data_IF_622359836372
#
_entry.id   IF_622359836372
#
_cell.length_a   1.000
_cell.length_b   1.000
_cell.length_c   1.000
_cell.angle_alpha   90.00
_cell.angle_beta   90.00
_cell.angle_gamma   90.00
#
_symmetry.space_group_name_H-M   'P 1'
#
loop_
_entity.id
_entity.type
_entity.pdbx_description
1 polymer ?
#
# COMPACT_ATOMS: atom_id res chain seq x y z
N UNK A 1 -22.45 2.26 -15.20
CA UNK A 1 -21.21 1.76 -16.58
C UNK A 1 -21.84 0.68 -16.80
N UNK A 2 -20.96 -0.16 -17.86
CA UNK A 2 -21.11 -1.70 -17.89
C UNK A 2 -19.54 -1.83 -18.79
N UNK A 3 -18.98 -3.06 -17.88
CA UNK A 3 -17.50 -4.19 -18.05
C UNK A 3 -17.89 -3.76 -20.49
N UNK A 4 -16.85 -3.53 -21.09
CA UNK A 4 -16.77 -3.70 -22.24
C UNK A 4 -16.46 -5.48 -22.70
N UNK A 5 -16.64 -5.74 -23.79
CA UNK A 5 -16.12 -7.32 -24.54
C UNK A 5 -14.73 -7.77 -23.67
N UNK A 6 -13.86 -6.88 -23.85
CA UNK A 6 -12.30 -7.28 -23.15
C UNK A 6 -12.00 -7.24 -21.65
N UNK A 7 -12.67 -6.46 -21.57
CA UNK A 7 -13.04 -6.51 -20.12
C UNK A 7 -13.94 -7.60 -19.70
N UNK A 8 -14.69 -8.07 -19.87
CA UNK A 8 -15.44 -9.40 -19.69
C UNK A 8 -14.33 -10.79 -19.93
N UNK A 9 -13.69 -10.34 -20.60
CA UNK A 9 -12.50 -11.85 -21.42
C UNK A 9 -11.49 -11.78 -19.51
N UNK A 10 -11.23 -10.59 -19.64
CA UNK A 10 -10.18 -10.24 -18.45
C UNK A 10 -11.24 -10.72 -17.22
N UNK A 11 -12.11 -10.74 -17.15
CA UNK A 11 -12.99 -11.47 -15.93
C UNK A 11 -12.69 -12.92 -16.01
N UNK A 12 -13.42 -13.59 -17.24
CA UNK A 12 -13.26 -14.90 -17.05
C UNK A 12 -12.07 -15.79 -17.34
N UNK A 13 -11.28 -15.06 -17.83
CA UNK A 13 -9.53 -15.68 -17.92
C UNK A 13 -9.01 -15.81 -16.06
N UNK A 14 -9.44 -14.43 -15.55
CA UNK A 14 -8.36 -14.26 -14.24
C UNK A 14 -9.85 -14.99 -13.10
N UNK A 15 -10.75 -15.23 -13.43
CA UNK A 15 -12.02 -15.99 -13.32
C UNK A 15 -12.27 -15.31 -11.70
N UNK A 16 -12.47 -13.75 -11.76
CA UNK A 16 -13.03 -12.61 -11.32
C UNK A 16 -14.76 -12.72 -11.36
N UNK A 17 -15.42 -12.05 -10.59
CA UNK A 17 -17.06 -11.89 -10.69
C UNK A 17 -17.03 -10.85 -11.32
N UNK A 18 -17.88 -9.89 -11.90
CA UNK A 18 -18.12 -8.95 -13.47
C UNK A 18 -18.70 -8.19 -12.15
N UNK A 19 -19.28 -8.39 -11.14
CA UNK A 19 -19.64 -7.45 -10.36
C UNK A 19 -18.66 -6.53 -9.77
N UNK A 20 -17.40 -7.19 -9.04
CA UNK A 20 -16.30 -6.79 -8.41
C UNK A 20 -16.02 -6.30 -9.44
N UNK A 21 -15.47 -6.72 -10.86
CA UNK A 21 -14.71 -5.65 -11.72
C UNK A 21 -15.67 -4.37 -12.15
N UNK A 22 -16.93 -4.40 -12.53
CA UNK A 22 -17.82 -2.97 -13.10
C UNK A 22 -17.79 -2.14 -11.46
N UNK A 23 -17.47 -2.74 -10.45
CA UNK A 23 -17.62 -2.07 -8.97
C UNK A 23 -16.23 -0.70 -9.35
N UNK A 24 -14.96 -1.32 -9.60
CA UNK A 24 -13.81 -0.95 -9.71
C UNK A 24 -14.07 0.12 -10.39
N UNK A 25 -14.79 -0.21 -12.25
CA UNK A 25 -14.85 0.71 -13.23
C UNK A 25 -15.44 2.06 -13.00
N UNK A 26 -16.37 2.03 -12.20
CA UNK A 26 -17.60 2.91 -12.14
C UNK A 26 -16.80 3.74 -10.90
N UNK A 27 -15.95 3.53 -9.95
CA UNK A 27 -15.34 4.09 -9.16
C UNK A 27 -14.51 4.81 -9.46
N UNK A 28 -13.49 4.24 -10.17
CA UNK A 28 -12.44 4.58 -10.78
C UNK A 28 -12.82 5.63 -12.16
N UNK A 29 -13.28 5.27 -12.97
CA UNK A 29 -14.12 5.94 -14.39
C UNK A 29 -13.30 5.74 -15.35
N UNK A 30 -12.58 4.67 -14.90
CA UNK A 30 -10.90 3.90 -15.85
C UNK A 30 -10.89 2.61 -16.57
N UNK A 31 -10.41 2.61 -17.44
CA UNK A 31 -10.57 1.13 -18.65
C UNK A 31 -9.80 -0.09 -17.06
N UNK A 32 -10.31 -1.12 -17.69
CA UNK A 32 -9.60 -2.14 -16.72
C UNK A 32 -8.57 -2.68 -17.44
N UNK A 33 -7.29 -2.85 -16.98
CA UNK A 33 -6.28 -3.74 -17.65
C UNK A 33 -6.10 -4.89 -16.76
N UNK A 34 -5.70 -6.38 -17.94
CA UNK A 34 -5.07 -7.64 -16.84
C UNK A 34 -3.59 -6.87 -16.07
N UNK A 35 -3.17 -6.78 -15.05
CA UNK A 35 -1.82 -6.65 -14.67
C UNK A 35 -1.06 -8.84 -13.91
N UNK A 36 0.15 -7.83 -14.29
CA UNK A 36 0.98 -9.54 -14.21
C UNK A 36 1.95 -8.59 -13.32
N UNK A 37 2.36 -8.79 -12.05
CA UNK A 37 3.11 -8.68 -10.85
C UNK A 37 4.00 -9.92 -11.14
N UNK A 38 5.30 -9.33 -11.67
CA UNK A 38 6.67 -10.82 -11.38
C UNK A 38 7.55 -10.02 -10.48
N UNK A 39 7.87 -10.60 -9.45
CA UNK A 39 9.30 -9.83 -8.89
C UNK A 39 9.73 -11.03 -8.37
N UNK A 40 11.34 -10.68 -8.16
CA UNK A 40 12.01 -11.69 -7.53
C UNK A 40 12.47 -11.60 -6.24
N UNK A 41 12.02 -13.00 -5.04
CA UNK A 41 11.89 -12.71 -4.13
C UNK A 41 13.54 -13.14 -3.81
N UNK A 42 14.02 -11.80 -3.30
CA UNK A 42 15.29 -11.69 -2.18
C UNK A 42 15.54 -12.65 -1.35
N UNK A 43 17.02 -13.11 -1.14
CA UNK A 43 17.46 -14.22 -0.55
C UNK A 43 17.21 -14.31 1.05
N UNK A 44 17.40 -13.29 1.25
CA UNK A 44 17.09 -12.85 2.76
C UNK A 44 15.59 -13.33 3.12
N UNK A 45 14.63 -13.36 2.47
CA UNK A 45 13.16 -13.35 2.26
C UNK A 45 12.21 -14.28 1.81
N UNK A 46 13.11 -15.27 1.69
CA UNK A 46 12.77 -16.74 0.57
C UNK A 46 12.09 -17.58 1.38
N UNK A 47 12.72 -17.59 2.84
CA UNK A 47 12.19 -18.55 4.35
C UNK A 47 11.02 -18.40 4.66
N UNK A 48 10.67 -16.82 4.36
CA UNK A 48 9.08 -16.70 4.86
C UNK A 48 7.96 -16.58 2.97
N UNK A 49 8.46 -16.82 2.38
CA UNK A 49 7.47 -17.08 1.23
C UNK A 49 7.23 -18.49 1.46
N UNK A 50 7.94 -19.40 1.77
CA UNK A 50 8.20 -20.92 1.99
C UNK A 50 7.30 -20.90 2.81
N UNK A 51 6.72 -20.50 3.77
CA UNK A 51 5.95 -21.01 4.85
C UNK A 51 4.48 -21.10 4.16
N UNK A 52 3.74 -20.13 3.57
CA UNK A 52 2.34 -19.91 2.86
C UNK A 52 2.04 -20.15 1.93
N UNK A 53 2.67 -21.11 0.78
CA UNK A 53 2.29 -21.05 -0.89
C UNK A 53 0.80 -21.66 -0.81
N UNK A 54 0.25 -21.79 0.24
CA UNK A 54 -1.18 -21.97 0.61
C UNK A 54 -2.01 -21.12 0.31
N UNK A 55 -1.36 -19.87 1.54
CA UNK A 55 -2.39 -18.46 1.11
C UNK A 55 -1.93 -17.49 0.32
N UNK A 56 -1.15 -17.62 -0.04
CA UNK A 56 -0.21 -16.54 -1.19
C UNK A 56 -1.20 -16.71 -2.13
N UNK A 57 -1.15 -15.37 -3.04
CA UNK A 57 -2.42 -15.23 -3.98
C UNK A 57 -1.87 -15.53 -5.27
N UNK A 58 -0.32 -15.89 -5.03
CA UNK A 58 0.68 -16.03 -6.43
C UNK A 58 1.31 -17.56 -6.57
N UNK A 59 1.87 -17.08 -7.73
CA UNK A 59 2.74 -18.69 -7.95
C UNK A 59 4.26 -18.62 -7.77
N UNK A 60 4.70 -19.25 -7.13
CA UNK A 60 6.07 -19.85 -7.10
C UNK A 60 6.59 -20.56 -8.46
N UNK A 61 7.75 -19.33 -8.86
CA UNK A 61 8.31 -19.99 -10.01
C UNK A 61 9.94 -19.98 -9.81
N UNK A 62 10.27 -21.07 -10.61
CA UNK A 62 12.05 -21.30 -10.47
C UNK A 62 12.67 -20.75 -11.95
N UNK A 63 13.51 -19.37 -11.56
CA UNK A 63 13.68 -19.01 -13.13
C UNK A 63 15.05 -19.72 -12.75
N UNK A 64 15.93 -20.35 -14.27
CA UNK A 64 17.13 -20.60 -13.99
C UNK A 64 18.28 -19.22 -14.75
N UNK A 65 18.96 -18.63 -14.16
CA UNK A 65 19.57 -17.26 -15.06
C UNK A 65 20.87 -17.89 -15.87
N UNK A 66 20.67 -17.95 -17.11
CA UNK A 66 21.67 -18.14 -17.90
C UNK A 66 22.81 -17.01 -17.88
N UNK A 67 23.34 -17.37 -17.12
CA UNK A 67 24.76 -16.72 -16.84
C UNK A 67 25.75 -17.64 -16.28
N UNK A 68 27.33 -17.84 -16.59
CA UNK A 68 28.34 -18.66 -16.41
C UNK A 68 28.18 -19.74 -15.17
N UNK A 69 27.20 -19.17 -14.08
CA UNK A 69 26.98 -19.77 -12.75
C UNK A 69 25.91 -19.89 -12.00
N UNK A 70 25.13 -21.11 -12.06
CA UNK A 70 23.72 -21.98 -12.00
C UNK A 70 23.26 -21.00 -10.85
N UNK A 71 22.29 -19.79 -11.32
CA UNK A 71 22.37 -18.88 -10.22
C UNK A 71 20.87 -18.90 -10.36
N UNK A 72 19.98 -19.65 -9.18
CA UNK A 72 18.11 -19.39 -9.46
C UNK A 72 17.59 -18.45 -9.43
N UNK A 73 16.83 -17.69 -9.69
CA UNK A 73 16.06 -17.27 -8.99
C UNK A 73 14.45 -17.55 -8.63
N UNK A 74 14.35 -17.57 -7.29
CA UNK A 74 12.79 -17.57 -7.52
C UNK A 74 12.45 -16.38 -7.19
N UNK A 75 10.70 -16.31 -8.40
CA UNK A 75 9.92 -15.15 -8.25
C UNK A 75 8.66 -15.50 -8.22
N UNK A 76 7.94 -14.63 -7.85
CA UNK A 76 6.64 -15.21 -7.62
C UNK A 76 5.83 -14.41 -8.64
N UNK A 77 4.84 -14.99 -9.18
CA UNK A 77 3.62 -14.63 -9.85
C UNK A 77 2.31 -14.38 -9.35
N UNK A 78 1.72 -12.45 -9.32
CA UNK A 78 0.39 -12.47 -8.87
C UNK A 78 -0.34 -11.93 -10.40
N UNK A 79 -1.71 -12.33 -10.38
CA UNK A 79 -2.37 -11.95 -11.58
C UNK A 79 -3.28 -10.89 -11.21
N UNK A 80 -4.29 -10.16 -11.62
CA UNK A 80 -5.00 -9.46 -11.42
C UNK A 80 -5.75 -8.48 -12.56
N UNK A 81 -6.38 -7.22 -11.44
CA UNK A 81 -6.90 -6.59 -12.41
C UNK A 81 -6.31 -5.34 -12.34
N UNK A 82 -5.91 -3.93 -13.17
CA UNK A 82 -5.80 -2.48 -13.18
C UNK A 82 -6.68 -1.70 -13.16
N UNK A 83 -6.55 -0.43 -12.70
CA UNK A 83 -7.21 0.95 -13.15
C UNK A 83 -6.31 1.96 -12.92
N UNK A 84 -6.19 2.86 -14.23
CA UNK A 84 -5.70 4.04 -13.51
C UNK A 84 -6.39 5.06 -13.29
N UNK A 85 -6.17 6.32 -12.02
CA UNK A 85 -7.28 6.96 -11.79
C UNK A 85 -6.73 8.24 -10.82
N UNK A 86 -7.81 9.03 -11.01
CA UNK A 86 -7.28 10.05 -9.39
C UNK A 86 -7.18 9.16 -8.05
N UNK A 87 -5.76 9.43 -7.14
CA UNK A 87 -5.75 8.99 -6.44
C UNK A 87 -6.52 8.76 -5.33
N UNK A 88 -7.48 10.02 -4.56
CA UNK A 88 -8.37 10.28 -3.82
C UNK A 88 -9.76 9.63 -4.22
N UNK A 89 -10.01 9.07 -5.42
CA UNK A 89 -10.86 8.07 -5.36
C UNK A 89 -10.47 6.83 -5.80
N UNK A 90 -9.41 6.39 -5.88
CA UNK A 90 -9.13 5.56 -5.40
C UNK A 90 -8.80 4.75 -3.99
N UNK A 91 -8.59 6.01 -3.34
CA UNK A 91 -8.86 5.74 -1.83
C UNK A 91 -9.74 5.62 -1.32
N UNK A 92 -10.85 6.41 -1.74
CA UNK A 92 -12.32 6.57 -0.94
C UNK A 92 -12.81 5.33 -1.45
N UNK A 93 -12.72 4.55 -2.66
CA UNK A 93 -13.08 3.32 -3.07
C UNK A 93 -12.39 1.96 -1.73
N UNK A 94 -10.96 2.29 -1.87
CA UNK A 94 -10.56 1.10 -1.12
C UNK A 94 -11.03 1.50 1.04
N UNK A 95 -11.38 2.38 1.18
CA UNK A 95 -11.30 2.73 2.34
C UNK A 95 -13.59 2.05 2.41
N UNK A 96 -14.12 2.76 1.62
CA UNK A 96 -15.28 1.68 1.47
C UNK A 96 -15.66 0.70 1.01
N UNK A 97 -14.71 -0.18 0.33
CA UNK A 97 -15.42 -1.82 -0.31
C UNK A 97 -14.17 -2.60 0.60
N UNK A 98 -13.36 -2.29 0.91
CA UNK A 98 -11.68 -3.29 1.33
C UNK A 98 -11.84 -4.67 2.12
N UNK A 99 -13.25 -4.07 3.06
CA UNK A 99 -13.25 -5.06 4.02
C UNK A 99 -14.60 -6.30 3.60
N UNK A 100 -15.74 -5.19 2.47
CA UNK A 100 -16.11 -6.63 1.91
C UNK A 100 -15.30 -7.48 0.70
N UNK A 101 -15.03 -6.97 0.15
CA UNK A 101 -13.81 -7.08 -0.80
C UNK A 101 -12.94 -8.29 -0.32
N UNK A 102 -12.27 -8.31 1.16
CA UNK A 102 -11.44 -9.61 1.81
C UNK A 102 -12.71 -10.35 1.92
N UNK A 103 -13.71 -10.73 2.15
CA UNK A 103 -14.52 -11.48 2.65
C UNK A 103 -15.25 -12.43 1.46
N UNK A 104 -14.85 -11.74 -0.01
CA UNK A 104 -15.23 -12.28 -1.15
C UNK A 104 -14.10 -12.56 -1.76
N UNK A 105 -12.48 -12.99 -1.19
CA UNK A 105 -11.55 -12.97 -1.46
C UNK A 105 -10.89 -12.69 -2.36
N UNK A 106 -11.05 -11.10 -2.42
CA UNK A 106 -10.39 -10.02 -3.19
C UNK A 106 -9.40 -8.84 -2.20
N UNK A 107 -8.52 -8.32 -2.72
CA UNK A 107 -7.77 -7.50 -2.03
C UNK A 107 -7.09 -6.42 -2.81
N UNK A 108 -7.91 -4.84 -2.75
CA UNK A 108 -7.84 -3.82 -3.33
C UNK A 108 -6.48 -2.98 -3.08
N UNK A 109 -5.80 -2.25 -3.52
CA UNK A 109 -4.88 -1.26 -2.90
C UNK A 109 -4.32 -0.61 -3.80
N UNK A 110 -3.88 0.80 -3.51
CA UNK A 110 -2.82 1.51 -4.53
C UNK A 110 -1.76 1.26 -4.55
N UNK A 111 -1.21 1.47 -5.95
CA UNK A 111 0.40 1.58 -5.76
C UNK A 111 0.75 2.53 -7.16
N UNK A 112 2.03 2.60 -7.35
CA UNK A 112 2.25 3.73 -8.59
C UNK A 112 1.94 4.92 -8.52
N UNK A 113 2.13 6.05 -7.44
CA UNK A 113 1.34 7.24 -6.74
C UNK A 113 2.21 7.98 -7.79
N UNK A 114 1.61 9.23 -8.31
CA UNK A 114 2.56 10.15 -9.29
C UNK A 114 1.93 11.67 -8.39
N UNK A 115 3.00 12.29 -7.70
CA UNK A 115 2.33 13.15 -6.93
C UNK A 115 1.78 14.36 -7.68
N UNK A 116 2.65 14.43 -8.81
CA UNK A 116 2.62 16.03 -10.13
C UNK A 116 1.33 15.45 -10.66
N UNK A 117 0.34 14.50 -11.01
CA UNK A 117 -0.67 14.56 -11.45
C UNK A 117 -1.75 14.02 -10.43
N UNK A 118 -1.53 13.76 -9.17
CA UNK A 118 -2.96 13.27 -8.54
C UNK A 118 -3.25 11.95 -9.27
N UNK A 119 -2.13 11.26 -9.63
CA UNK A 119 -2.60 9.59 -10.76
C UNK A 119 -2.17 8.73 -9.35
N UNK A 120 -2.83 7.60 -9.23
CA UNK A 120 -2.49 6.49 -8.84
C UNK A 120 -2.96 5.32 -9.74
N UNK A 121 -2.63 3.89 -9.55
CA UNK A 121 -2.73 2.79 -9.72
C UNK A 121 -3.56 1.97 -8.64
N UNK A 122 -4.81 1.48 -9.13
CA UNK A 122 -5.34 0.57 -8.77
C UNK A 122 -4.92 -0.64 -8.65
N UNK A 123 -5.21 -1.83 -8.08
CA UNK A 123 -4.35 -2.89 -8.49
C UNK A 123 -5.75 -3.69 -7.44
N UNK A 124 -6.57 -4.44 -8.40
CA UNK A 124 -7.51 -5.85 -7.24
C UNK A 124 -6.61 -7.24 -7.76
N UNK A 125 -6.64 -8.13 -6.77
CA UNK A 125 -5.52 -9.21 -6.74
C UNK A 125 -7.13 -10.28 -5.86
N UNK A 126 -6.67 -11.47 -6.23
CA UNK A 126 -7.39 -12.47 -5.32
C UNK A 126 -6.90 -12.70 -4.10
N UNK A 127 -7.17 -11.86 -2.86
CA UNK A 127 -6.42 -12.43 -1.32
C UNK A 127 -7.38 -12.28 -0.48
N UNK A 128 -6.77 -12.92 0.61
CA UNK A 128 -7.94 -13.03 1.81
C UNK A 128 -7.27 -12.47 3.15
N UNK A 129 -5.44 -11.79 2.96
CA UNK A 129 -4.67 -10.93 3.99
C UNK A 129 -4.20 -9.98 3.30
N UNK A 130 -4.52 -8.93 4.38
CA UNK A 130 -4.08 -7.66 3.97
C UNK A 130 -2.42 -7.61 3.90
N UNK A 131 -1.98 -8.34 4.18
CA UNK A 131 -0.38 -7.72 4.34
C UNK A 131 0.10 -8.49 2.82
N UNK A 132 -0.68 -8.94 2.06
CA UNK A 132 0.06 -9.26 0.64
C UNK A 132 0.34 -8.19 0.29
N UNK A 133 -0.35 -6.81 0.09
CA UNK A 133 0.02 -5.64 -0.05
C UNK A 133 1.58 -5.11 -0.18
N UNK A 134 2.22 -5.76 1.22
CA UNK A 134 3.42 -5.29 1.20
C UNK A 134 4.31 -6.27 0.91
N UNK A 135 4.20 -7.98 0.68
CA UNK A 135 4.58 -8.94 0.53
C UNK A 135 4.62 -8.88 -1.30
N UNK A 136 3.78 -8.61 -1.82
CA UNK A 136 3.59 -8.73 -3.61
C UNK A 136 4.83 -7.18 -3.27
N UNK A 137 4.38 -6.25 -3.00
CA UNK A 137 5.28 -5.00 -3.52
C UNK A 137 6.75 -5.29 -2.89
N UNK A 138 6.95 -6.00 -2.39
CA UNK A 138 8.63 -5.97 -1.61
C UNK A 138 8.86 -4.74 -1.00
N UNK A 139 7.37 -4.41 -0.23
CA UNK A 139 7.37 -2.93 0.49
C UNK A 139 8.89 -3.26 1.61
N UNK A 140 9.32 -1.70 1.27
CA UNK A 140 10.73 -1.90 2.70
C UNK A 140 11.42 -0.47 3.14
N UNK A 141 11.86 -0.44 3.77
CA UNK A 141 12.89 1.18 4.46
C UNK A 141 13.91 0.62 4.28
N UNK A 142 15.13 0.49 2.91
CA UNK A 142 16.11 -0.16 2.86
C UNK A 142 17.29 0.64 3.24
N UNK A 143 16.83 2.21 3.03
CA UNK A 143 17.63 3.26 3.55
C UNK A 143 17.70 3.25 5.09
N UNK A 144 16.76 2.50 5.79
CA UNK A 144 16.57 3.09 7.07
C UNK A 144 17.45 1.09 7.90
N UNK A 145 17.80 0.17 6.48
CA UNK A 145 17.90 -1.01 7.08
C UNK A 145 16.46 -2.11 7.34
N UNK A 146 15.17 -1.26 7.41
CA UNK A 146 13.98 -2.03 7.38
C UNK A 146 13.39 -3.18 6.37
N UNK A 147 13.00 -3.81 6.96
CA UNK A 147 13.08 -5.40 6.12
C UNK A 147 11.78 -5.25 5.59
N UNK A 148 10.88 -5.99 4.73
CA UNK A 148 9.67 -5.75 4.69
C UNK A 148 8.79 -6.91 5.98
N UNK A 149 9.70 -7.86 6.50
CA UNK A 149 9.29 -8.52 7.55
C UNK A 149 9.19 -7.98 8.48
N UNK A 150 9.89 -6.55 9.29
CA UNK A 150 9.76 -5.51 10.46
C UNK A 150 8.68 -4.85 10.17
N UNK A 151 8.14 -3.91 8.82
CA UNK A 151 7.00 -3.80 8.37
C UNK A 151 5.58 -4.30 8.85
N UNK A 152 6.02 -5.69 8.73
CA UNK A 152 4.55 -6.79 8.74
C UNK A 152 4.60 -6.93 10.21
N UNK A 153 5.63 -7.01 11.10
CA UNK A 153 5.55 -7.53 12.40
C UNK A 153 5.32 -5.99 13.06
N UNK A 154 5.48 -4.90 12.73
CA UNK A 154 5.64 -3.86 13.44
C UNK A 154 3.68 -3.68 13.05
N UNK A 155 2.93 -3.71 11.72
CA UNK A 155 1.75 -3.84 11.83
C UNK A 155 0.97 -4.65 12.68
N UNK A 156 1.37 -5.80 12.37
CA UNK A 156 0.83 -6.99 13.43
C UNK A 156 0.96 -6.81 15.02
N UNK A 157 2.15 -5.78 15.61
CA UNK A 157 1.81 -5.03 17.34
C UNK A 157 0.55 -4.03 17.32
N UNK A 158 0.84 -3.20 16.15
CA UNK A 158 -0.16 -2.26 16.50
C UNK A 158 -1.67 -2.54 16.23
N UNK A 159 -1.89 -3.38 15.47
CA UNK A 159 -3.18 -4.40 15.66
C UNK A 159 -3.68 -4.90 16.89
N UNK A 160 -3.07 -4.94 17.74
CA UNK A 160 -3.45 -5.52 19.19
C UNK A 160 -4.06 -4.19 20.02
N UNK A 161 -3.64 -2.74 19.55
CA UNK A 161 -4.46 -1.72 20.19
C UNK A 161 -5.34 -0.70 19.38
N UNK A 162 -4.77 -1.10 18.71
CA UNK A 162 -5.81 -0.24 17.16
C UNK A 162 -6.00 -0.90 15.75
N UNK A 163 -7.10 -0.18 14.97
CA UNK A 163 -7.48 -0.99 13.99
C UNK A 163 -7.30 -0.33 12.82
N UNK A 164 -6.94 -0.39 11.71
CA UNK A 164 -6.25 -0.06 10.37
C UNK A 164 -6.62 -0.99 9.45
N UNK A 165 -6.89 -0.05 7.91
CA UNK A 165 -6.89 -0.80 6.97
C UNK A 165 -5.70 -0.34 6.49
N UNK A 166 -4.62 -1.39 5.47
CA UNK A 166 -3.25 -0.73 4.38
C UNK A 166 -4.36 -0.34 2.66
N UNK A 167 -4.06 0.98 2.81
CA UNK A 167 -4.65 1.64 1.46
C UNK A 167 -3.95 1.57 0.25
N UNK A 168 -2.72 1.47 0.79
CA UNK A 168 -2.03 1.15 -0.75
C UNK A 168 -0.01 1.00 -0.21
N UNK A 169 0.80 0.32 -0.92
CA UNK A 169 1.98 0.40 -0.61
C UNK A 169 2.57 0.41 -2.13
N UNK A 170 3.90 0.42 -2.34
CA UNK A 170 4.77 0.53 -3.28
C UNK A 170 6.24 -0.25 -2.39
N UNK A 171 7.75 0.02 -3.37
CA UNK A 171 8.60 -0.44 -2.72
C UNK A 171 9.47 0.41 -1.89
N UNK A 172 8.88 1.57 -1.87
CA UNK A 172 9.54 2.10 -0.51
C UNK A 172 8.01 3.42 0.23
N UNK A 173 6.89 2.95 -0.05
CA UNK A 173 5.92 3.63 1.12
C UNK A 173 5.25 2.44 1.61
N UNK A 174 4.19 2.80 2.42
CA UNK A 174 2.97 2.18 2.83
C UNK A 174 1.90 3.76 3.77
N UNK A 175 0.84 2.90 3.06
CA UNK A 175 -0.47 4.17 3.34
C UNK A 175 -1.29 3.21 4.17
N UNK A 176 -1.38 3.94 5.50
CA UNK A 176 -2.68 3.27 6.09
C UNK A 176 -3.80 4.10 6.77
N UNK A 177 -4.98 4.17 7.06
CA UNK A 177 -5.98 4.45 7.09
C UNK A 177 -6.92 3.41 8.55
N UNK A 178 -6.51 4.24 9.95
CA UNK A 178 -7.10 3.96 11.14
C UNK A 178 -8.00 4.48 11.04
N UNK A 179 -9.08 2.83 11.44
CA UNK A 179 -10.47 3.10 12.29
C UNK A 179 -10.67 3.73 13.63
N UNK A 180 -9.51 3.09 14.44
CA UNK A 180 -9.52 3.49 16.16
C UNK A 180 -8.14 3.26 15.84
N UNK A 181 -7.52 4.44 16.69
CA UNK A 181 -6.30 5.01 17.61
C UNK A 181 -6.31 4.48 18.61
N UNK A 182 -4.37 4.37 19.63
CA UNK A 182 -4.11 4.00 20.43
C UNK A 182 -4.75 5.24 21.14
N UNK A 183 -4.98 4.94 22.98
CA UNK A 183 -4.71 5.68 23.70
C UNK A 183 -3.65 6.73 23.62
N UNK A 184 -2.70 6.34 23.65
CA UNK A 184 -1.55 7.53 24.19
C UNK A 184 -1.05 7.64 22.78
N UNK A 185 -1.18 8.74 22.27
CA UNK A 185 -0.98 9.06 20.78
C UNK A 185 0.54 9.96 20.20
N UNK A 186 0.72 10.79 21.15
CA UNK A 186 2.15 11.39 21.65
C UNK A 186 3.27 9.70 21.82
N UNK A 187 3.33 8.88 22.68
CA UNK A 187 3.88 7.92 22.79
C UNK A 187 3.77 6.80 21.09
N UNK A 188 2.67 6.78 20.36
CA UNK A 188 2.47 6.82 18.99
C UNK A 188 3.60 7.26 18.26
N UNK A 189 3.44 8.47 18.18
CA UNK A 189 3.76 9.22 16.80
C UNK A 189 5.04 8.89 17.46
N UNK A 190 5.81 8.58 18.38
CA UNK A 190 7.22 8.43 18.54
C UNK A 190 7.78 7.54 18.20
N UNK A 191 7.04 6.01 18.26
CA UNK A 191 7.11 4.93 17.45
C UNK A 191 7.28 5.22 16.18
N UNK A 192 6.17 5.68 15.81
CA UNK A 192 6.15 5.97 14.24
C UNK A 192 7.35 6.79 13.55
N UNK A 193 7.94 7.54 14.44
CA UNK A 193 8.72 8.52 13.65
C UNK A 193 10.21 7.69 14.05
N UNK A 194 10.22 6.94 15.05
CA UNK A 194 11.53 6.25 15.34
C UNK A 194 11.23 4.93 14.12
N UNK A 195 10.31 4.59 13.64
CA UNK A 195 10.53 3.76 12.51
C UNK A 195 10.58 4.98 11.12
N UNK A 196 9.84 5.22 10.91
CA UNK A 196 10.41 6.09 9.33
C UNK A 196 10.64 7.92 10.08
N UNK A 197 11.44 8.23 10.23
CA UNK A 197 12.03 9.63 10.95
C UNK A 197 11.39 10.42 9.46
N UNK A 198 11.79 10.17 8.08
CA UNK A 198 11.14 11.18 7.21
C UNK A 198 9.95 11.43 7.47
N UNK A 199 9.19 10.96 8.80
CA UNK A 199 7.46 11.30 8.64
C UNK A 199 7.21 13.06 8.89
N UNK A 200 8.47 13.74 9.65
CA UNK A 200 8.18 15.00 9.80
C UNK A 200 8.59 16.05 8.58
N UNK A 201 9.49 15.40 7.81
CA UNK A 201 9.98 15.68 5.97
C UNK A 201 10.04 15.55 5.29
N UNK A 202 8.64 14.58 5.20
CA UNK A 202 8.50 14.33 3.63
C UNK A 202 7.05 14.76 3.21
N UNK A 203 6.92 16.15 3.95
CA UNK A 203 4.83 16.50 3.82
C UNK A 203 4.54 17.51 5.33
N UNK A 204 3.75 18.34 4.78
CA UNK A 204 3.20 19.35 5.96
C UNK A 204 2.28 18.54 6.62
N UNK A 205 2.32 18.26 8.16
CA UNK A 205 1.63 17.49 9.23
C UNK A 205 0.70 18.43 10.29
N UNK A 206 1.75 19.58 10.60
CA UNK A 206 1.55 20.96 11.32
C UNK A 206 0.02 21.25 11.17
N UNK A 207 -0.06 22.21 12.25
CA UNK A 207 -1.38 23.00 12.45
C UNK A 207 -1.31 23.57 10.73
N UNK A 208 -2.71 24.19 10.58
CA UNK A 208 -2.77 24.87 9.00
C UNK A 208 -2.42 26.65 9.40
N UNK A 209 -1.29 26.80 8.47
CA UNK A 209 -1.10 28.26 8.96
C UNK A 209 -2.37 29.46 7.89
N UNK A 210 -2.19 30.38 8.06
CA UNK A 210 -3.45 31.51 8.24
C UNK A 210 -3.11 31.97 6.41
N UNK A 211 -4.37 32.03 5.79
CA UNK A 211 -4.43 32.57 4.68
C UNK A 211 -2.94 33.68 4.19
N UNK A 212 -2.48 34.36 5.13
CA UNK A 212 -1.22 35.68 4.90
C UNK A 212 -0.20 35.27 4.45
N UNK A 213 -0.17 33.65 5.36
CA UNK A 213 1.16 33.01 5.68
C UNK A 213 2.43 33.31 4.30
N UNK A 214 3.25 34.11 4.62
CA UNK A 214 4.25 34.05 3.08
C UNK A 214 4.91 32.55 3.39
N UNK A 215 5.88 32.65 2.12
CA UNK A 215 6.77 31.51 1.66
C UNK A 215 7.86 31.23 2.90
N UNK A 216 7.73 32.27 3.42
CA UNK A 216 9.24 31.83 5.50
C UNK A 216 8.65 31.32 6.14
N UNK A 217 7.53 31.32 6.16
CA UNK A 217 6.37 31.22 7.61
C UNK A 217 6.27 29.89 7.09
N UNK A 218 5.75 29.17 6.17
CA UNK A 218 5.86 27.43 5.28
C UNK A 218 7.07 26.90 5.72
N UNK A 219 8.48 27.60 5.15
CA UNK A 219 9.72 26.94 5.28
C UNK A 219 10.50 26.43 6.53
N UNK A 220 9.73 27.34 7.65
CA UNK A 220 9.56 27.80 9.14
C UNK A 220 8.89 26.89 9.75
N UNK A 221 7.94 26.94 9.34
CA UNK A 221 6.99 25.86 9.72
C UNK A 221 7.29 24.16 9.69
N UNK A 222 7.73 23.71 8.02
CA UNK A 222 7.95 22.65 7.50
C UNK A 222 9.19 21.75 8.03
N UNK A 223 10.17 23.01 8.52
CA UNK A 223 11.33 22.80 9.58
C UNK A 223 11.47 22.11 11.06
N UNK A 224 10.44 22.54 11.32
CA UNK A 224 10.00 22.74 13.03
C UNK A 224 9.06 21.62 13.36
N UNK A 225 8.23 20.80 12.30
CA UNK A 225 7.56 19.98 12.90
C UNK A 225 7.77 19.39 14.06
N UNK A 226 6.67 18.89 14.71
CA UNK A 226 7.16 18.00 15.96
C UNK A 226 6.81 16.84 16.16
N UNK A 227 6.53 15.57 16.74
CA UNK A 227 5.95 14.46 17.49
C UNK A 227 4.47 15.10 17.40
N UNK A 228 4.25 15.76 18.72
CA UNK A 228 3.11 16.64 18.69
C UNK A 228 2.25 16.66 17.96
N UNK A 229 2.73 17.24 16.70
CA UNK A 229 1.97 17.93 15.55
C UNK A 229 1.73 16.29 14.76
N UNK A 230 2.48 15.37 14.82
CA UNK A 230 2.03 13.82 14.34
C UNK A 230 1.01 13.35 15.34
N UNK A 231 0.61 13.58 16.24
CA UNK A 231 -0.24 12.93 16.88
C UNK A 231 -1.09 13.35 16.66
N UNK A 232 -1.37 15.28 16.52
CA UNK A 232 -2.58 16.02 16.28
C UNK A 232 -3.22 15.45 14.90
N UNK A 233 -2.16 15.41 13.83
CA UNK A 233 -2.21 14.85 12.57
C UNK A 233 -2.85 13.78 12.39
N UNK A 234 -2.56 12.84 13.37
CA UNK A 234 -3.30 11.26 13.22
C UNK A 234 -4.65 11.14 13.75
N UNK A 235 -4.66 12.16 15.31
CA UNK A 235 -6.53 12.28 15.65
C UNK A 235 -6.92 12.41 14.62
N UNK A 236 -6.33 14.20 14.23
CA UNK A 236 -7.62 14.54 13.06
C UNK A 236 -8.27 13.74 11.64
N UNK A 237 -6.81 13.52 10.87
CA UNK A 237 -7.05 12.53 9.84
C UNK A 237 -7.34 11.06 9.97
N UNK A 238 -6.85 10.32 10.78
CA UNK A 238 -6.48 8.75 10.84
C UNK A 238 -6.18 8.35 9.84
N UNK A 239 -5.13 9.29 9.30
CA UNK A 239 -4.35 8.43 8.26
C UNK A 239 -2.69 8.37 8.22
N UNK A 240 -1.48 7.41 8.22
CA UNK A 240 -0.46 7.98 7.76
C UNK A 240 0.17 7.08 6.84
N UNK A 241 0.94 7.81 6.14
CA UNK A 241 1.66 7.77 5.10
C UNK A 241 3.29 7.41 5.13
N UNK A 242 3.74 6.41 5.05
CA UNK A 242 5.45 6.49 5.62
C UNK A 242 6.21 6.19 4.09
N UNK A 243 7.22 6.81 3.96
CA UNK A 243 7.77 6.87 2.81
C UNK A 243 9.44 6.76 3.31
N UNK A 244 10.38 5.50 2.78
CA UNK A 244 11.59 5.10 3.20
C UNK A 244 12.72 5.72 2.03
N UNK A 245 12.78 7.07 1.18
CA UNK A 245 13.84 7.70 0.33
C UNK A 245 15.15 7.65 1.35
#
# INVERSE_FOLDING_TARGET
>A
MSLSLDEKKIALQLNFQEEVLLMLKENTQAQLHKVTIEKAIPENERSNFYLDEQAFPGRIIFKQKITEYQDYVLKFIVEGVSAIGHLSKIRELIAEFQSALLLEGYLLFATEYKQTENQGKAILIKSYNSYDILTIQLTNGANYNITNHDIVHLLEQWAKFCAFQIIGADFDWLELQFQTLPDNLNAFAQEIYEFCPNILTQGYIGESLSEDASIEDWEEALDNQTIEDLAEFLQKTKTLFLWWD
#
